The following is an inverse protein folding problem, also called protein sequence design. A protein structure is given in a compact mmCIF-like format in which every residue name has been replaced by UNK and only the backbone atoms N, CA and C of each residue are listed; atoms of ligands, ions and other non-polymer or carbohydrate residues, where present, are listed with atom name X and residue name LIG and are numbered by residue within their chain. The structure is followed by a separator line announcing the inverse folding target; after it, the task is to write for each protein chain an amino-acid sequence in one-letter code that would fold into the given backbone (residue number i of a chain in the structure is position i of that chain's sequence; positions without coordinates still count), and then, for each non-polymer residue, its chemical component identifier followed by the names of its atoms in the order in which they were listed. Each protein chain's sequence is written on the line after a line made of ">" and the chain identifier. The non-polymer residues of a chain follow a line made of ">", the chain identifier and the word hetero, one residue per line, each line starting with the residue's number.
data_IF_920958126737
#
_entry.id   IF_920958126737
#
_cell.length_a   1.000
_cell.length_b   1.000
_cell.length_c   1.000
_cell.angle_alpha   90.00
_cell.angle_beta   90.00
_cell.angle_gamma   90.00
#
_symmetry.space_group_name_H-M   'P 1'
#
loop_
_entity.id
_entity.type
_entity.pdbx_description
1 polymer ?
#
# COMPACT_ATOMS: atom_id res chain seq x y z
N UNK A 1 35.14 -4.34 3.67
CA UNK A 1 34.12 -5.66 3.95
C UNK A 1 33.38 -5.10 5.09
N UNK A 2 31.71 -4.91 5.44
CA UNK A 2 31.48 -4.76 6.78
C UNK A 2 31.80 -6.06 7.89
N UNK A 3 32.24 -5.61 9.30
CA UNK A 3 31.85 -7.08 10.15
C UNK A 3 30.49 -7.86 10.22
N UNK A 4 29.29 -7.25 9.93
CA UNK A 4 28.10 -7.68 9.61
C UNK A 4 28.33 -8.64 8.73
N UNK A 5 28.89 -9.01 7.20
CA UNK A 5 29.23 -9.76 6.40
C UNK A 5 30.05 -10.84 6.19
N UNK A 6 30.78 -10.51 7.11
CA UNK A 6 32.17 -11.96 7.32
C UNK A 6 31.62 -12.83 8.13
N UNK A 7 30.56 -12.47 8.72
CA UNK A 7 29.67 -13.71 9.17
C UNK A 7 28.38 -15.06 8.33
N UNK A 8 28.85 -14.28 7.03
CA UNK A 8 28.24 -14.94 5.93
C UNK A 8 28.64 -15.93 5.19
N UNK A 9 28.80 -17.03 4.72
CA UNK A 9 29.02 -17.93 4.02
C UNK A 9 29.44 -17.14 2.64
N UNK A 10 30.75 -17.47 2.48
CA UNK A 10 31.66 -16.84 0.90
C UNK A 10 30.22 -16.61 -0.25
N UNK A 11 29.56 -17.28 -0.35
CA UNK A 11 28.62 -17.79 -1.61
C UNK A 11 27.65 -16.71 -1.01
N UNK A 12 27.03 -16.30 -0.35
CA UNK A 12 26.45 -15.63 0.57
C UNK A 12 26.97 -13.92 0.27
N UNK A 13 28.45 -14.04 0.63
CA UNK A 13 29.26 -12.41 0.73
C UNK A 13 29.04 -12.32 -0.95
N UNK A 14 29.26 -12.87 -1.79
CA UNK A 14 29.78 -12.57 -3.28
C UNK A 14 28.02 -12.49 -3.67
N UNK A 15 27.25 -12.78 -2.94
CA UNK A 15 25.64 -12.84 -3.56
C UNK A 15 25.17 -10.84 -3.31
N UNK A 16 25.76 -11.41 -1.88
CA UNK A 16 25.61 -9.72 -1.55
C UNK A 16 26.36 -8.00 -2.10
N UNK A 17 27.49 -8.58 -2.47
CA UNK A 17 28.09 -7.67 -3.24
C UNK A 17 27.59 -7.63 -4.81
N UNK A 18 27.38 -8.79 -5.14
CA UNK A 18 26.49 -8.79 -6.86
C UNK A 18 25.04 -8.18 -6.81
N UNK A 19 24.61 -7.94 -5.61
CA UNK A 19 23.21 -7.17 -5.62
C UNK A 19 23.35 -6.01 -5.11
N UNK A 20 25.00 -5.29 -5.08
CA UNK A 20 24.93 -3.89 -4.61
C UNK A 20 24.65 -3.30 -3.50
N UNK A 21 24.52 -4.38 -2.56
CA UNK A 21 24.08 -4.18 -1.44
C UNK A 21 25.60 -3.53 -0.52
N UNK A 22 25.78 -2.22 -0.41
CA UNK A 22 26.95 -1.53 1.00
C UNK A 22 26.98 -1.27 2.20
N UNK A 23 25.81 -1.84 3.00
CA UNK A 23 26.04 -1.36 4.12
C UNK A 23 24.17 -2.20 4.54
N UNK A 24 24.16 -2.95 5.76
CA UNK A 24 22.60 -3.75 6.12
C UNK A 24 22.09 -2.33 6.60
N UNK A 25 20.92 -2.82 6.76
CA UNK A 25 20.19 -1.56 7.37
C UNK A 25 20.04 -1.85 8.81
N UNK A 26 19.36 -0.81 9.66
CA UNK A 26 19.55 -0.90 10.95
C UNK A 26 18.98 -2.45 11.86
N UNK A 27 17.67 -2.61 10.96
CA UNK A 27 17.00 -3.55 11.54
C UNK A 27 17.46 -4.50 10.82
N UNK A 28 18.14 -4.65 9.88
CA UNK A 28 19.26 -6.22 9.47
C UNK A 28 19.99 -6.33 10.41
N UNK A 29 20.63 -5.41 11.21
CA UNK A 29 21.90 -5.53 11.81
C UNK A 29 21.37 -5.70 12.85
N UNK A 30 20.30 -5.13 13.95
CA UNK A 30 19.62 -5.15 15.18
C UNK A 30 18.86 -6.60 15.49
N UNK A 31 18.35 -6.95 14.37
CA UNK A 31 17.85 -8.33 14.96
C UNK A 31 18.38 -9.62 14.12
N UNK A 32 20.21 -9.51 14.19
CA UNK A 32 20.70 -10.61 13.47
C UNK A 32 20.72 -11.47 14.69
N UNK A 33 21.77 -10.43 15.05
CA UNK A 33 22.19 -11.75 17.01
C UNK A 33 20.80 -12.33 17.83
N UNK A 34 19.96 -11.49 18.42
CA UNK A 34 18.75 -12.18 18.71
C UNK A 34 18.19 -12.65 17.87
N UNK A 35 18.09 -13.35 16.82
CA UNK A 35 17.77 -14.23 15.65
C UNK A 35 18.69 -15.40 15.88
N UNK A 36 19.58 -15.11 15.56
CA UNK A 36 20.73 -16.34 15.69
C UNK A 36 20.90 -16.95 16.85
N UNK A 37 20.28 -16.23 17.97
CA UNK A 37 20.30 -16.70 19.34
C UNK A 37 18.86 -17.52 19.89
N UNK A 38 17.97 -17.56 18.67
CA UNK A 38 17.11 -18.11 18.85
C UNK A 38 15.66 -17.42 20.02
N UNK A 39 15.89 -15.74 19.72
CA UNK A 39 15.34 -15.57 20.79
C UNK A 39 14.28 -15.02 20.27
N UNK A 40 12.41 -14.81 20.79
CA UNK A 40 11.65 -14.60 20.48
C UNK A 40 11.39 -12.66 20.27
N UNK A 41 11.15 -11.80 19.19
CA UNK A 41 11.31 -10.96 19.11
C UNK A 41 10.52 -9.89 18.46
N UNK A 42 9.69 -8.75 19.03
CA UNK A 42 8.89 -7.74 18.08
C UNK A 42 9.86 -6.75 17.60
N UNK A 43 9.54 -7.24 16.21
CA UNK A 43 11.79 -5.91 15.36
C UNK A 43 9.93 -5.03 14.59
N UNK A 44 9.97 -3.86 14.84
CA UNK A 44 9.76 -2.70 14.44
C UNK A 44 10.24 -1.44 13.69
N UNK A 45 9.96 -1.70 12.35
CA UNK A 45 10.61 -0.66 11.46
C UNK A 45 9.45 -0.15 10.19
N UNK A 46 10.44 0.45 9.38
CA UNK A 46 9.14 1.30 8.31
C UNK A 46 9.35 0.02 6.82
N UNK A 47 8.55 0.56 6.58
CA UNK A 47 8.14 -0.47 4.91
C UNK A 47 9.16 0.23 4.59
N UNK A 48 9.98 -0.61 3.79
CA UNK A 48 10.91 -0.54 3.07
C UNK A 48 12.54 -0.37 3.59
N UNK A 49 12.42 -1.21 4.95
CA UNK A 49 13.90 -1.27 5.62
C UNK A 49 14.60 -2.17 5.24
N UNK A 50 14.08 -3.45 4.39
CA UNK A 50 14.80 -4.47 4.40
C UNK A 50 14.61 -5.37 5.55
N UNK A 51 13.33 -5.40 6.27
CA UNK A 51 13.07 -6.63 6.87
C UNK A 51 13.11 -8.02 6.44
N UNK A 52 11.95 -8.26 5.27
CA UNK A 52 12.44 -9.81 4.53
C UNK A 52 13.81 -10.17 4.89
N UNK A 53 14.80 -9.78 4.69
CA UNK A 53 16.25 -10.10 4.67
C UNK A 53 16.64 -9.91 5.97
N UNK A 54 16.12 -9.12 6.85
CA UNK A 54 16.65 -9.02 8.23
C UNK A 54 16.29 -10.30 8.99
N UNK A 55 15.30 -11.06 9.06
CA UNK A 55 14.68 -12.52 9.58
C UNK A 55 15.63 -13.48 8.58
N UNK A 56 15.49 -13.54 7.18
CA UNK A 56 15.95 -14.53 6.49
C UNK A 56 17.56 -14.73 6.41
N UNK A 57 18.35 -13.80 6.79
CA UNK A 57 19.55 -14.32 6.59
C UNK A 57 20.03 -15.44 8.22
N UNK A 58 19.93 -14.85 9.29
CA UNK A 58 19.74 -15.44 11.06
C UNK A 58 19.19 -16.62 10.63
N UNK A 59 17.90 -16.61 10.24
CA UNK A 59 17.09 -17.89 10.21
C UNK A 59 17.55 -18.56 9.37
N UNK A 60 17.41 -18.43 7.88
CA UNK A 60 18.31 -19.71 7.21
C UNK A 60 19.77 -20.28 7.66
N UNK A 61 20.58 -19.54 8.31
CA UNK A 61 21.77 -19.88 8.98
C UNK A 61 21.43 -20.99 10.06
N UNK A 62 20.39 -20.71 10.78
CA UNK A 62 19.95 -21.46 11.38
C UNK A 62 19.00 -23.52 11.71
N UNK A 63 18.83 -22.64 10.33
CA UNK A 63 17.65 -23.82 9.55
C UNK A 63 19.06 -25.23 8.70
N UNK A 64 18.80 -26.35 8.97
CA UNK A 64 19.65 -27.67 9.00
C UNK A 64 18.53 -28.67 7.76
N UNK A 65 19.57 -29.00 6.64
CA UNK A 65 19.00 -29.47 5.66
C UNK A 65 18.33 -30.73 6.32
N UNK A 66 17.28 -31.34 5.61
CA UNK A 66 16.10 -32.57 6.23
C UNK A 66 15.72 -32.02 7.26
N UNK A 67 15.44 -31.06 7.89
CA UNK A 67 14.62 -30.74 9.35
C UNK A 67 12.99 -29.67 8.56
N UNK A 68 12.05 -31.05 7.99
CA UNK A 68 11.21 -30.81 7.36
C UNK A 68 10.32 -29.51 8.28
N UNK A 69 9.81 -28.76 7.58
CA UNK A 69 9.02 -27.55 8.47
C UNK A 69 10.10 -26.85 9.10
N UNK A 70 10.82 -26.85 9.69
CA UNK A 70 11.98 -26.12 10.47
C UNK A 70 11.42 -24.83 11.06
N UNK A 71 11.13 -23.87 9.75
CA UNK A 71 10.96 -22.33 9.47
C UNK A 71 9.54 -22.30 9.03
N UNK A 72 8.77 -21.63 9.36
CA UNK A 72 6.94 -21.08 8.70
C UNK A 72 7.15 -19.80 8.92
N UNK A 73 6.87 -19.12 7.50
CA UNK A 73 6.69 -17.75 7.31
C UNK A 73 5.56 -17.15 7.00
N UNK A 74 5.02 -16.62 8.30
CA UNK A 74 3.50 -16.00 7.88
C UNK A 74 3.27 -14.45 7.23
N UNK A 75 2.67 -14.43 5.50
CA UNK A 75 2.52 -13.41 4.85
C UNK A 75 1.12 -12.99 4.80
N UNK A 76 0.64 -11.82 5.11
CA UNK A 76 -0.10 -11.60 4.59
C UNK A 76 -0.98 -11.22 3.74
N UNK A 77 -0.06 -11.25 1.94
CA UNK A 77 -1.18 -11.87 1.20
C UNK A 77 -0.81 -12.86 0.58
N UNK A 78 -1.32 -13.31 -0.26
CA UNK A 78 -0.61 -14.58 -1.36
C UNK A 78 0.48 -14.08 -2.02
N UNK A 79 0.70 -12.97 -2.47
CA UNK A 79 2.05 -12.20 -3.60
C UNK A 79 3.15 -11.86 -2.26
N UNK A 80 2.79 -11.57 -1.03
CA UNK A 80 4.13 -11.40 -0.76
C UNK A 80 4.73 -12.34 0.17
N UNK A 81 3.82 -13.70 0.28
CA UNK A 81 4.38 -15.07 0.20
C UNK A 81 5.17 -15.62 -0.72
N UNK A 82 4.72 -15.70 -1.50
CA UNK A 82 5.55 -15.62 -3.11
C UNK A 82 6.67 -14.90 -3.19
N UNK A 83 7.03 -13.94 -2.96
CA UNK A 83 8.19 -13.21 -3.47
C UNK A 83 9.12 -13.63 -2.01
N UNK A 84 8.66 -13.31 -0.87
CA UNK A 84 9.51 -13.51 0.59
C UNK A 84 9.95 -15.33 0.20
N UNK A 85 9.22 -16.06 -0.53
CA UNK A 85 9.60 -17.68 -1.12
C UNK A 85 10.73 -17.21 -2.06
N UNK A 86 10.87 -16.82 -2.72
CA UNK A 86 11.69 -16.86 -3.57
C UNK A 86 12.97 -15.86 -4.08
N UNK A 87 12.97 -14.82 -2.40
CA UNK A 87 13.97 -14.77 -1.31
C UNK A 87 14.36 -15.35 -0.93
N UNK A 88 14.25 -16.05 -0.37
CA UNK A 88 13.82 -17.81 0.53
C UNK A 88 14.78 -18.74 -0.13
N UNK A 89 14.45 -18.79 -1.20
CA UNK A 89 15.12 -19.88 -2.45
C UNK A 89 16.22 -19.09 -2.73
N UNK A 90 16.48 -18.09 -3.15
CA UNK A 90 17.77 -17.01 -3.80
C UNK A 90 18.79 -17.53 -2.56
N UNK A 91 18.79 -17.40 -1.57
CA UNK A 91 19.24 -17.74 -0.22
C UNK A 91 19.84 -18.45 0.00
N UNK A 92 18.60 -19.83 0.59
CA UNK A 92 18.86 -20.96 0.92
C UNK A 92 19.10 -21.72 -0.35
N UNK A 93 19.54 -21.04 -1.46
CA UNK A 93 19.95 -22.13 -2.47
C UNK A 93 21.57 -23.05 -2.03
N UNK A 94 22.34 -22.25 -1.71
CA UNK A 94 24.00 -23.04 -1.16
C UNK A 94 23.86 -23.86 -0.12
N UNK A 95 22.77 -23.62 0.68
CA UNK A 95 22.81 -25.04 2.00
C UNK A 95 21.23 -26.09 1.65
N UNK A 96 21.01 -25.82 0.24
CA UNK A 96 20.03 -26.97 -0.16
C UNK A 96 18.67 -26.94 0.27
N UNK A 97 18.29 -25.83 0.92
CA UNK A 97 17.10 -25.83 1.37
C UNK A 97 15.98 -25.80 0.60
N UNK A 98 15.10 -26.45 0.98
CA UNK A 98 13.91 -26.74 -0.32
C UNK A 98 12.96 -25.63 0.44
N UNK A 99 12.13 -24.92 -0.79
CA UNK A 99 11.44 -23.70 0.29
C UNK A 99 10.01 -24.33 -0.57
N UNK A 100 8.90 -23.85 0.29
CA UNK A 100 7.70 -24.01 -0.86
C UNK A 100 6.52 -22.62 -0.25
N UNK A 101 6.16 -22.02 -0.82
CA UNK A 101 4.99 -21.66 -0.54
C UNK A 101 4.03 -22.11 -0.42
N UNK A 102 2.88 -21.76 0.34
CA UNK A 102 1.86 -22.12 0.74
C UNK A 102 0.62 -21.30 0.56
N UNK A 103 -0.31 -21.23 -0.72
CA UNK A 103 -1.29 -19.62 -0.90
C UNK A 103 -2.38 -20.25 -0.88
N UNK A 104 -3.47 -19.37 -1.06
CA UNK A 104 -4.68 -20.11 -1.04
C UNK A 104 -5.24 -19.22 -2.48
N UNK A 105 -6.64 -20.35 -3.55
CA UNK A 105 -6.56 -19.81 -4.33
C UNK A 105 -6.03 -20.70 -5.23
N UNK A 106 -4.66 -21.27 -4.78
CA UNK A 106 -3.99 -22.17 -5.66
C UNK A 106 -4.33 -23.69 -5.71
N UNK A 107 -3.92 -24.80 -6.14
CA UNK A 107 -4.28 -26.24 -6.43
C UNK A 107 -3.93 -26.82 -5.02
N UNK A 108 -4.43 -27.55 -4.41
CA UNK A 108 -4.06 -27.80 -2.97
C UNK A 108 -3.42 -28.98 -2.78
N UNK A 109 -4.22 -30.19 -3.82
CA UNK A 109 -3.61 -31.21 -4.17
C UNK A 109 -2.18 -31.06 -5.01
N UNK A 110 -1.40 -30.00 -5.33
CA UNK A 110 -0.28 -29.51 -5.84
C UNK A 110 1.12 -29.19 -5.12
N UNK A 111 0.09 -28.67 -3.92
CA UNK A 111 0.84 -28.13 -2.80
C UNK A 111 1.07 -29.18 -1.30
N UNK A 112 0.18 -30.16 -1.52
CA UNK A 112 0.40 -31.41 -0.60
C UNK A 112 1.43 -32.71 -1.46
N UNK A 113 1.81 -32.62 -2.55
CA UNK A 113 2.38 -33.11 -3.23
C UNK A 113 4.05 -32.45 -3.08
N UNK A 114 4.12 -31.44 -3.10
CA UNK A 114 5.40 -30.88 -2.61
C UNK A 114 5.98 -30.78 -1.13
N UNK A 115 4.94 -31.05 0.00
CA UNK A 115 5.07 -31.14 1.17
C UNK A 115 5.44 -32.82 1.68
N UNK A 116 5.43 -33.58 0.43
CA UNK A 116 6.28 -35.26 0.67
C UNK A 116 7.77 -34.64 -0.04
N UNK A 117 8.24 -33.58 0.09
CA UNK A 117 9.34 -33.75 -0.66
C UNK A 117 9.86 -32.75 1.13
N UNK A 118 9.13 -33.20 2.00
CA UNK A 118 9.78 -32.60 3.26
C UNK A 118 10.26 -31.48 3.07
N UNK A 119 10.34 -30.15 2.73
CA UNK A 119 10.62 -28.80 2.88
C UNK A 119 11.25 -28.00 4.30
N UNK A 120 12.24 -27.72 4.29
CA UNK A 120 12.89 -27.35 5.36
C UNK A 120 11.78 -26.09 5.78
N UNK A 121 11.89 -25.24 4.80
CA UNK A 121 10.97 -23.68 4.75
C UNK A 121 9.93 -23.56 4.03
N UNK A 122 8.60 -23.72 5.15
CA UNK A 122 7.13 -22.87 4.87
C UNK A 122 7.40 -21.54 4.90
N UNK A 123 6.01 -21.19 3.62
CA UNK A 123 6.19 -19.46 3.58
C UNK A 123 4.54 -19.51 2.91
N UNK A 124 3.34 -18.76 3.48
CA UNK A 124 2.06 -18.85 3.32
C UNK A 124 1.23 -17.95 4.14
N UNK A 125 -0.16 -18.16 3.54
CA UNK A 125 -0.85 -17.09 4.05
C UNK A 125 -1.32 -17.76 5.35
N UNK A 126 -1.92 -17.43 6.79
CA UNK A 126 -2.50 -17.93 7.72
C UNK A 126 -3.05 -19.31 7.62
N UNK A 127 -4.63 -18.88 6.66
CA UNK A 127 -5.90 -19.59 6.64
C UNK A 127 -5.71 -20.84 5.69
N UNK A 128 -4.38 -21.30 4.51
CA UNK A 128 -3.85 -22.71 4.24
C UNK A 128 -3.01 -23.19 4.87
N UNK A 129 -2.08 -22.24 5.75
CA UNK A 129 -1.24 -23.22 6.92
C UNK A 129 -2.29 -24.28 7.79
N UNK A 130 -3.00 -22.80 8.35
CA UNK A 130 -3.84 -23.90 9.12
C UNK A 130 -4.64 -24.90 8.71
N UNK A 131 -5.09 -25.03 7.58
CA UNK A 131 -5.90 -25.59 6.71
C UNK A 131 -4.90 -27.16 6.77
N UNK A 132 -3.70 -26.47 5.78
CA UNK A 132 -2.80 -28.05 5.90
C UNK A 132 -2.46 -28.53 7.28
N UNK A 133 -2.11 -27.91 8.42
CA UNK A 133 -2.07 -28.37 9.91
C UNK A 133 -2.98 -29.20 10.20
N UNK A 134 -4.37 -28.73 10.04
CA UNK A 134 -5.66 -29.76 10.00
C UNK A 134 -5.68 -30.80 9.60
N UNK A 135 -5.52 -30.94 8.09
CA UNK A 135 -5.32 -32.25 7.72
C UNK A 135 -3.77 -32.62 7.46
N UNK A 136 -2.82 -32.56 8.55
CA UNK A 136 -1.89 -33.13 8.99
C UNK A 136 -0.82 -33.15 7.76
N UNK A 137 -1.05 -32.71 7.15
CA UNK A 137 -0.04 -32.29 6.10
C UNK A 137 1.51 -32.02 6.37
N UNK A 138 1.41 -30.64 7.27
CA UNK A 138 2.44 -30.01 7.89
C UNK A 138 2.14 -30.67 9.46
N UNK A 139 3.23 -31.02 10.11
CA UNK A 139 3.47 -31.75 11.43
C UNK A 139 4.08 -30.38 11.94
N UNK A 140 2.85 -29.97 12.94
CA UNK A 140 3.17 -28.80 13.90
C UNK A 140 4.56 -28.63 14.85
N UNK A 141 4.60 -29.80 14.89
CA UNK A 141 5.43 -30.56 16.43
C UNK A 141 7.06 -30.21 16.01
N UNK A 142 7.19 -30.26 14.64
CA UNK A 142 7.72 -30.43 13.61
C UNK A 142 8.73 -28.74 13.69
N UNK A 143 7.97 -27.67 13.78
CA UNK A 143 8.27 -26.10 13.50
C UNK A 143 9.37 -25.75 15.01
N UNK A 144 10.24 -25.24 14.41
CA UNK A 144 11.12 -24.54 15.27
C UNK A 144 10.68 -22.92 15.67
N UNK A 145 10.84 -22.70 14.45
CA UNK A 145 10.30 -21.44 14.28
C UNK A 145 9.51 -20.35 13.52
N UNK A 146 8.80 -19.94 14.01
CA UNK A 146 7.35 -19.00 13.12
C UNK A 146 7.94 -17.38 12.79
N UNK A 147 7.81 -17.28 11.36
CA UNK A 147 7.81 -15.41 11.25
C UNK A 147 6.52 -15.16 10.68
N UNK A 148 5.95 -14.01 11.57
CA UNK A 148 5.23 -13.16 11.22
C UNK A 148 5.52 -11.92 10.33
N UNK A 149 5.76 -11.73 9.28
CA UNK A 149 5.61 -10.59 8.24
C UNK A 149 4.44 -10.07 8.30
N UNK A 150 4.36 -8.12 8.07
CA UNK A 150 3.62 -7.30 8.43
C UNK A 150 3.05 -7.72 9.22
N UNK A 151 3.07 -8.52 10.80
CA UNK A 151 1.93 -8.59 11.28
C UNK A 151 1.72 -7.78 12.05
N UNK A 152 1.38 -6.58 12.02
CA UNK A 152 -0.09 -5.17 11.87
C UNK A 152 -1.04 -5.92 11.20
N UNK A 153 -0.89 -5.75 10.19
CA UNK A 153 -1.92 -7.04 9.22
C UNK A 153 -2.57 -7.95 9.30
N UNK A 154 -1.66 -8.98 9.67
CA UNK A 154 -2.04 -10.75 10.04
C UNK A 154 -2.53 -10.27 11.29
N UNK A 155 -2.44 -9.67 12.26
CA UNK A 155 -3.51 -9.62 13.61
C UNK A 155 -4.40 -8.30 13.56
N UNK A 156 -5.05 -7.73 12.24
CA UNK A 156 -6.14 -7.75 11.91
C UNK A 156 -7.39 -8.25 11.91
N UNK A 157 -8.51 -7.55 12.51
CA UNK A 157 -9.86 -8.18 12.85
C UNK A 157 -10.21 -9.48 12.26
N UNK A 158 -9.74 -9.75 11.12
CA UNK A 158 -10.06 -11.32 10.28
C UNK A 158 -8.95 -12.63 10.54
N UNK A 159 -7.67 -12.49 11.27
CA UNK A 159 -6.89 -13.53 11.01
C UNK A 159 -5.96 -13.52 12.42
N UNK A 160 -6.49 -12.93 13.39
CA UNK A 160 -6.47 -13.53 14.97
C UNK A 160 -6.61 -14.61 15.55
N UNK A 161 -8.00 -14.90 15.14
CA UNK A 161 -8.52 -16.38 15.41
C UNK A 161 -7.48 -17.74 14.76
N UNK A 162 -7.67 -17.27 13.15
CA UNK A 162 -6.57 -18.14 12.47
C UNK A 162 -5.41 -18.39 13.06
N UNK A 163 -4.96 -17.35 13.26
CA UNK A 163 -2.88 -17.12 14.33
C UNK A 163 -3.09 -17.86 15.33
N UNK A 164 -3.93 -17.79 16.32
CA UNK A 164 -4.38 -18.31 17.95
C UNK A 164 -4.51 -19.89 17.48
N UNK A 165 -5.13 -20.65 16.70
CA UNK A 165 -5.51 -21.56 16.24
C UNK A 165 -3.86 -22.47 15.82
N UNK A 166 -2.96 -21.75 15.44
CA UNK A 166 -2.00 -22.01 14.35
C UNK A 166 -0.87 -22.28 15.94
N UNK A 167 -1.13 -21.16 16.67
CA UNK A 167 0.08 -21.31 17.71
C UNK A 167 -0.60 -21.89 18.85
N UNK A 168 -1.71 -22.22 18.44
CA UNK A 168 -2.03 -23.57 19.70
C UNK A 168 -2.19 -25.42 19.41
N UNK A 169 -1.81 -25.24 18.20
CA UNK A 169 -0.71 -26.50 17.64
C UNK A 169 0.31 -26.79 17.32
N UNK A 170 1.37 -25.45 18.33
CA UNK A 170 2.72 -25.34 17.98
C UNK A 170 3.21 -26.18 19.02
N UNK A 171 4.64 -26.78 19.00
CA UNK A 171 5.30 -26.82 19.55
C UNK A 171 5.42 -26.34 21.68
N UNK A 172 5.87 -26.97 22.21
CA UNK A 172 5.74 -26.23 23.52
C UNK A 172 6.99 -25.25 23.36
N UNK A 173 8.29 -25.58 23.02
CA UNK A 173 9.66 -24.86 22.47
C UNK A 173 9.23 -24.62 21.02
N UNK A 174 9.19 -23.03 20.84
CA UNK A 174 9.55 -22.41 18.97
C UNK A 174 9.55 -20.95 19.25
N UNK A 175 10.52 -20.47 18.64
CA UNK A 175 10.74 -18.85 18.45
C UNK A 175 10.09 -18.73 17.76
N UNK A 176 9.58 -17.30 18.31
CA UNK A 176 8.49 -16.34 17.72
C UNK A 176 9.20 -14.88 17.22
N UNK A 177 9.14 -14.78 15.48
CA UNK A 177 9.78 -13.42 15.21
C UNK A 177 8.48 -12.50 14.49
N UNK A 178 7.94 -11.61 15.21
CA UNK A 178 7.12 -10.59 14.69
C UNK A 178 7.74 -9.18 14.20
N UNK A 179 7.42 -8.96 12.59
CA UNK A 179 8.10 -8.02 12.13
C UNK A 179 6.39 -7.38 11.50
N UNK A 180 6.56 -5.89 12.27
CA UNK A 180 5.52 -4.88 11.71
C UNK A 180 6.32 -3.02 11.28
N UNK A 181 5.56 -2.62 11.01
CA UNK A 181 5.69 -1.55 10.26
C UNK A 181 5.41 -0.38 11.21
N UNK A 182 4.37 -0.57 12.48
CA UNK A 182 4.30 0.13 13.47
C UNK A 182 3.98 -0.44 14.74
N UNK A 183 4.51 0.22 15.28
CA UNK A 183 4.21 0.03 16.63
C UNK A 183 3.14 -0.47 17.77
N UNK A 184 1.99 0.04 16.95
CA UNK A 184 0.74 0.14 17.95
C UNK A 184 -0.10 -1.08 18.11
N UNK A 185 -1.55 -1.43 18.38
CA UNK A 185 -1.93 -2.20 18.98
C UNK A 185 -2.26 -4.00 18.46
N UNK A 186 -0.77 -4.00 17.08
CA UNK A 186 -0.58 -5.59 16.97
C UNK A 186 0.28 -5.97 18.73
N UNK A 187 0.94 -5.24 19.11
CA UNK A 187 2.14 -5.82 20.17
C UNK A 187 0.79 -6.14 21.45
N UNK A 188 0.02 -5.38 21.28
CA UNK A 188 -1.01 -5.93 22.73
C UNK A 188 -1.34 -7.06 22.50
N UNK A 189 -1.98 -7.58 21.12
CA UNK A 189 -2.65 -8.58 20.37
C UNK A 189 -1.96 -9.99 20.45
N UNK A 190 -0.86 -9.53 20.04
CA UNK A 190 0.61 -10.59 19.88
C UNK A 190 0.88 -11.28 21.47
N UNK A 191 0.77 -10.44 22.69
CA UNK A 191 0.94 -11.07 23.75
C UNK A 191 0.35 -11.23 24.72
N UNK A 192 -1.63 -10.65 24.23
CA UNK A 192 -2.38 -11.17 24.80
C UNK A 192 -2.78 -12.85 23.68
N UNK A 193 -2.53 -13.09 22.55
CA UNK A 193 -2.62 -14.48 22.10
C UNK A 193 -1.70 -15.43 22.37
N UNK A 194 -0.46 -15.04 22.26
CA UNK A 194 0.89 -15.65 22.74
C UNK A 194 0.80 -16.04 24.55
N UNK A 195 0.37 -15.14 24.91
CA UNK A 195 0.59 -15.33 26.65
C UNK A 195 1.98 -14.76 27.15
N UNK A 196 2.72 -14.26 26.16
CA UNK A 196 4.34 -14.38 26.14
C UNK A 196 4.73 -12.72 26.04
N UNK A 197 5.94 -12.05 26.83
CA UNK A 197 6.40 -11.24 26.33
C UNK A 197 7.56 -11.48 26.07
N UNK A 198 7.90 -9.78 24.93
CA UNK A 198 8.83 -9.90 24.01
C UNK A 198 9.74 -8.77 23.76
N UNK A 199 10.80 -9.22 23.56
CA UNK A 199 11.86 -8.13 23.52
C UNK A 199 11.39 -7.30 22.26
N UNK A 200 11.03 -6.01 22.59
CA UNK A 200 10.35 -5.07 21.53
C UNK A 200 12.15 -4.31 20.74
N UNK A 201 12.67 -5.06 19.99
CA UNK A 201 13.45 -4.04 18.47
C UNK A 201 12.92 -2.89 17.61
N UNK A 202 12.81 -1.67 18.41
CA UNK A 202 12.27 -0.44 17.39
C UNK A 202 13.65 0.47 16.73
N UNK A 203 13.18 0.20 15.40
CA UNK A 203 14.15 0.88 14.69
C UNK A 203 13.67 2.39 14.21
N UNK A 204 12.49 2.63 14.10
CA UNK A 204 11.65 3.49 13.28
C UNK A 204 12.11 4.92 13.89
N UNK A 205 12.67 5.39 14.82
CA UNK A 205 12.97 6.85 14.94
C UNK A 205 14.79 7.27 14.52
N UNK A 206 15.52 6.08 14.46
CA UNK A 206 16.65 6.11 13.43
C UNK A 206 16.75 5.45 12.35
N UNK A 207 15.79 5.23 11.85
CA UNK A 207 15.99 4.27 10.39
C UNK A 207 15.61 5.87 9.39
N UNK A 208 16.74 6.20 8.81
CA UNK A 208 16.75 7.60 7.51
C UNK A 208 16.08 7.04 6.03
N UNK A 209 15.76 5.66 6.29
CA UNK A 209 15.24 4.89 4.97
C UNK A 209 14.37 6.17 4.53
N UNK A 210 13.27 6.98 4.91
CA UNK A 210 12.44 7.89 4.29
C UNK A 210 13.00 9.07 4.47
N UNK A 211 14.19 9.89 4.97
CA UNK A 211 14.89 11.23 4.74
C UNK A 211 14.27 11.65 3.37
N UNK A 212 13.98 10.66 1.92
CA UNK A 212 14.28 11.41 0.75
C UNK A 212 12.77 11.26 0.28
N UNK A 213 11.92 11.00 1.35
CA UNK A 213 10.46 11.31 0.37
C UNK A 213 9.62 13.16 1.06
N UNK A 214 9.11 13.44 -0.20
CA UNK A 214 8.01 14.56 0.41
C UNK A 214 7.22 14.34 0.22
N UNK A 215 6.25 14.46 1.42
CA UNK A 215 4.91 14.40 1.42
C UNK A 215 4.26 15.71 1.27
N UNK A 216 3.12 15.59 -0.26
CA UNK A 216 2.46 17.23 -0.36
C UNK A 216 0.76 16.78 -0.39
N UNK A 217 0.12 17.50 0.07
CA UNK A 217 -1.06 17.76 -0.51
C UNK A 217 -1.42 18.80 -1.74
N UNK A 218 -2.83 18.72 -2.52
CA UNK A 218 -3.39 18.77 -3.58
C UNK A 218 -4.59 19.49 -3.23
N UNK A 219 -4.84 20.75 -3.25
CA UNK A 219 -6.80 20.44 -3.24
C UNK A 219 -7.17 20.04 -4.31
N UNK A 220 -8.54 19.45 -4.66
CA UNK A 220 -8.55 19.30 -5.76
C UNK A 220 -10.20 19.06 -5.53
N UNK A 221 -11.45 20.30 -5.99
CA UNK A 221 -12.84 19.88 -6.45
C UNK A 221 -13.14 18.30 -6.77
N UNK A 222 -14.18 18.00 -5.90
CA UNK A 222 -14.40 16.67 -6.50
C UNK A 222 -14.60 16.68 -7.75
N UNK A 223 -15.39 17.09 -8.48
CA UNK A 223 -15.83 17.46 -9.74
C UNK A 223 -14.68 17.20 -10.72
N UNK A 224 -13.82 17.48 -10.49
CA UNK A 224 -12.26 18.04 -11.08
C UNK A 224 -11.16 16.70 -11.10
N UNK A 225 -11.91 15.68 -9.81
CA UNK A 225 -10.84 14.48 -9.72
C UNK A 225 -10.02 14.02 -10.56
N UNK A 226 -10.33 13.86 -11.92
CA UNK A 226 -10.06 12.86 -12.94
C UNK A 226 -9.09 13.64 -13.73
N UNK A 227 -9.59 14.97 -13.98
CA UNK A 227 -8.92 16.62 -14.55
C UNK A 227 -7.46 16.45 -13.78
N UNK A 228 -7.78 16.37 -12.54
CA UNK A 228 -6.04 16.59 -11.77
C UNK A 228 -5.30 14.84 -11.63
N UNK A 229 -5.97 14.43 -11.52
CA UNK A 229 -5.60 12.86 -11.85
C UNK A 229 -4.81 12.78 -13.65
N UNK A 230 -5.48 12.96 -14.28
CA UNK A 230 -4.81 13.45 -15.61
C UNK A 230 -3.79 13.70 -15.66
N UNK A 231 -3.80 15.49 -15.26
CA UNK A 231 -2.71 16.29 -15.45
C UNK A 231 -1.38 15.64 -14.60
N UNK A 232 -1.37 15.01 -13.20
CA UNK A 232 -0.56 14.43 -12.71
C UNK A 232 0.11 13.66 -13.44
N UNK A 233 -0.55 12.66 -14.26
CA UNK A 233 0.28 11.13 -14.81
C UNK A 233 0.80 11.79 -16.07
N UNK A 234 0.62 13.31 -16.38
CA UNK A 234 1.59 14.14 -17.55
C UNK A 234 2.59 15.08 -17.07
N UNK A 235 2.99 14.12 -15.91
CA UNK A 235 4.31 15.51 -15.31
C UNK A 235 5.43 14.53 -16.03
N UNK A 236 6.30 15.11 -16.49
CA UNK A 236 7.71 14.93 -16.85
C UNK A 236 8.08 13.60 -15.92
N UNK A 237 8.57 12.31 -16.45
CA UNK A 237 8.97 11.24 -15.82
C UNK A 237 7.83 10.60 -14.56
N UNK A 238 6.80 11.03 -14.63
CA UNK A 238 5.55 10.76 -13.75
C UNK A 238 5.60 8.76 -14.31
N UNK A 239 5.85 8.06 -13.30
CA UNK A 239 5.51 6.47 -13.01
C UNK A 239 5.16 6.54 -11.56
N UNK A 240 3.55 5.85 -11.44
CA UNK A 240 3.40 5.97 -9.81
C UNK A 240 2.21 5.30 -9.74
N UNK A 241 1.52 4.85 -8.25
CA UNK A 241 0.45 4.35 -7.78
C UNK A 241 -0.11 5.13 -7.49
N UNK A 242 -1.44 4.71 -7.79
CA UNK A 242 -2.99 5.92 -7.72
C UNK A 242 -3.44 5.24 -6.58
N UNK A 243 -3.93 5.41 -5.08
CA UNK A 243 -4.39 4.82 -4.18
C UNK A 243 -5.99 5.14 -4.31
N UNK A 244 -6.82 4.35 -4.43
CA UNK A 244 -8.20 4.36 -3.99
C UNK A 244 -8.56 3.90 -2.49
N UNK A 245 -9.89 4.03 -1.92
CA UNK A 245 -10.19 3.35 -0.67
C UNK A 245 -11.06 2.40 -0.91
N UNK A 246 -11.53 2.32 -2.06
CA UNK A 246 -12.99 1.75 -2.64
C UNK A 246 -12.69 0.62 -4.07
N UNK A 247 -13.25 0.22 -4.64
CA UNK A 247 -12.91 -0.63 -5.74
C UNK A 247 -13.87 -0.15 -6.91
N UNK A 248 -14.72 0.48 -6.16
CA UNK A 248 -16.39 1.25 -6.98
C UNK A 248 -15.45 2.23 -7.30
N UNK A 249 -14.97 3.39 -7.04
CA UNK A 249 -14.66 4.44 -7.08
C UNK A 249 -12.76 4.13 -8.49
N UNK A 250 -12.38 3.26 -7.94
CA UNK A 250 -11.34 3.18 -8.61
C UNK A 250 -11.49 2.75 -10.22
N UNK A 251 -12.74 1.60 -9.96
CA UNK A 251 -13.45 1.34 -11.55
C UNK A 251 -13.52 2.85 -12.28
N UNK A 252 -14.30 3.52 -11.63
CA UNK A 252 -15.43 4.74 -11.99
C UNK A 252 -14.31 5.50 -13.39
N UNK A 253 -12.72 5.44 -11.88
CA UNK A 253 -11.51 6.59 -12.22
C UNK A 253 -11.04 6.25 -13.58
N UNK A 254 -10.63 4.44 -13.31
CA UNK A 254 -10.05 3.79 -14.64
C UNK A 254 -10.90 4.03 -15.62
N UNK A 255 -11.84 3.91 -16.07
CA UNK A 255 -12.57 4.13 -17.09
C UNK A 255 -13.20 5.64 -17.64
N UNK A 256 -12.97 6.67 -17.00
CA UNK A 256 -12.65 8.08 -16.96
C UNK A 256 -11.66 8.46 -17.57
N UNK A 257 -10.30 7.81 -17.24
CA UNK A 257 -8.61 8.27 -17.33
C UNK A 257 -8.76 7.76 -18.94
N UNK A 258 -9.38 6.46 -18.91
CA UNK A 258 -8.95 5.44 -20.39
C UNK A 258 -10.08 6.35 -21.56
N UNK A 259 -10.77 6.78 -21.27
CA UNK A 259 -11.92 7.40 -21.95
C UNK A 259 -11.07 9.10 -22.75
N UNK A 260 -10.47 9.64 -21.40
CA UNK A 260 -9.51 10.98 -22.02
C UNK A 260 -7.92 10.40 -22.57
N UNK A 261 -7.78 9.03 -23.08
CA UNK A 261 -6.35 8.84 -23.59
C UNK A 261 -5.26 8.27 -23.03
N UNK A 262 -5.73 8.41 -21.29
CA UNK A 262 -4.47 8.24 -20.13
C UNK A 262 -4.44 6.59 -20.27
N UNK A 263 -2.63 6.78 -20.20
CA UNK A 263 -2.40 5.36 -20.16
C UNK A 263 -2.21 4.81 -18.74
N UNK A 264 -3.46 3.70 -18.27
CA UNK A 264 -3.35 3.71 -17.05
C UNK A 264 -3.85 1.83 -17.13
N UNK A 265 -3.43 1.30 -16.13
CA UNK A 265 -4.23 0.17 -15.87
C UNK A 265 -4.72 0.19 -13.87
N UNK A 266 -5.38 -0.95 -13.75
CA UNK A 266 -5.59 -1.30 -12.76
C UNK A 266 -5.03 -2.54 -11.87
N UNK A 267 -5.51 -2.35 -10.70
CA UNK A 267 -4.79 -3.64 -9.71
C UNK A 267 -6.30 -3.77 -8.86
N UNK A 268 -7.19 -4.52 -9.43
CA UNK A 268 -7.91 -4.61 -8.16
C UNK A 268 -7.71 -6.31 -7.75
N UNK A 269 -8.34 -6.87 -6.39
CA UNK A 269 -8.31 -7.73 -5.70
C UNK A 269 -9.39 -9.05 -6.61
N UNK A 270 -10.46 -8.14 -6.71
CA UNK A 270 -11.21 -9.02 -8.03
C UNK A 270 -10.89 -9.63 -9.37
N UNK A 271 -9.49 -8.31 -9.70
CA UNK A 271 -9.46 -8.89 -11.02
C UNK A 271 -8.96 -9.75 -11.63
N UNK A 272 -9.38 -11.05 -12.65
CA UNK A 272 -8.47 -12.12 -13.20
C UNK A 272 -6.92 -11.80 -12.96
N UNK A 273 -6.33 -13.02 -12.67
CA UNK A 273 -4.73 -13.37 -12.38
C UNK A 273 -3.58 -12.48 -13.75
N UNK A 274 -4.87 -12.97 -14.80
CA UNK A 274 -3.80 -12.56 -16.40
C UNK A 274 -3.50 -11.30 -16.49
N UNK A 275 -5.17 -10.29 -16.31
CA UNK A 275 -5.14 -8.85 -16.04
C UNK A 275 -4.64 -8.37 -15.49
N UNK A 276 -4.15 -8.67 -14.05
CA UNK A 276 -3.43 -8.23 -13.11
C UNK A 276 -1.95 -8.02 -13.59
N UNK A 277 -1.54 -9.66 -13.89
CA UNK A 277 -0.19 -9.62 -14.13
C UNK A 277 -0.23 -8.78 -15.73
N UNK A 278 -0.67 -8.62 -16.61
CA UNK A 278 -0.79 -8.03 -18.02
C UNK A 278 -0.70 -6.07 -17.51
N UNK A 279 -1.22 -6.14 -16.51
CA UNK A 279 -0.84 -4.56 -16.21
C UNK A 279 -0.32 -4.43 -15.74
N UNK A 280 0.55 -5.22 -14.71
CA UNK A 280 2.14 -5.16 -14.14
C UNK A 280 3.07 -5.52 -14.94
N UNK A 281 2.96 -6.09 -16.04
CA UNK A 281 4.04 -6.06 -16.93
C UNK A 281 4.12 -5.06 -18.04
N UNK A 282 2.92 -4.06 -18.52
CA UNK A 282 2.71 -2.93 -19.03
C UNK A 282 3.55 -2.10 -18.53
N UNK A 283 2.86 -1.49 -16.73
CA UNK A 283 3.75 -0.37 -16.49
C UNK A 283 5.26 -0.87 -15.72
N UNK A 284 5.58 -2.06 -15.62
CA UNK A 284 7.08 -2.26 -15.28
C UNK A 284 8.25 -2.07 -17.01
N UNK A 285 7.15 -2.34 -17.96
CA UNK A 285 7.76 -1.91 -19.44
C UNK A 285 7.69 -0.11 -19.82
N UNK A 286 6.56 0.72 -18.71
CA UNK A 286 6.43 2.23 -18.98
C UNK A 286 5.81 1.98 -20.17
N UNK A 287 5.09 1.18 -20.44
CA UNK A 287 3.91 1.45 -21.37
C UNK A 287 2.86 2.21 -20.84
N UNK A 288 2.48 2.16 -19.69
CA UNK A 288 1.63 3.16 -18.39
C UNK A 288 2.50 3.61 -17.97
N UNK A 289 1.98 4.64 -17.42
CA UNK A 289 2.64 5.75 -16.69
C UNK A 289 1.68 5.68 -15.02
N UNK A 290 0.66 5.05 -15.02
CA UNK A 290 0.53 4.99 -13.74
C UNK A 290 -0.78 3.48 -13.25
N UNK A 291 -0.50 2.59 -12.02
CA UNK A 291 -1.52 2.03 -11.49
C UNK A 291 -2.35 2.61 -10.60
N UNK A 292 -3.69 2.38 -11.10
CA UNK A 292 -4.54 2.44 -10.18
C UNK A 292 -4.83 1.29 -9.36
N UNK A 293 -5.14 1.17 -7.75
CA UNK A 293 -5.10 0.46 -6.75
C UNK A 293 -5.63 0.70 -5.16
N UNK A 294 -5.80 -0.56 -4.75
CA UNK A 294 -6.45 -0.23 -3.25
C UNK A 294 -5.29 -1.32 -2.38
N UNK A 295 -5.68 -0.51 -0.91
CA UNK A 295 -4.24 -1.04 -0.44
C UNK A 295 -4.19 -2.66 -0.08
N UNK A 296 -5.55 -3.28 -0.29
CA UNK A 296 -6.00 -4.89 -0.22
C UNK A 296 -4.99 -5.05 -1.42
N UNK A 297 -5.32 -4.84 -2.44
CA UNK A 297 -4.71 -4.73 -4.04
C UNK A 297 -3.20 -4.63 -4.27
N UNK A 298 -2.77 -3.76 -3.44
CA UNK A 298 -1.17 -3.36 -3.66
C UNK A 298 -0.58 -3.89 -2.45
N UNK A 299 -1.11 -5.28 -1.69
CA UNK A 299 -0.19 -5.95 -0.46
C UNK A 299 0.25 -6.90 -0.77
N UNK A 300 1.44 -7.16 -0.82
CA UNK A 300 2.43 -7.60 -1.14
C UNK A 300 3.24 -7.45 -3.14
N UNK A 301 2.74 -6.76 -3.89
CA UNK A 301 2.87 -5.76 -5.02
C UNK A 301 4.75 -5.18 -4.35
N UNK A 302 5.64 -6.17 -6.13
CA UNK A 302 7.10 -6.37 -6.04
C UNK A 302 6.96 -4.61 -6.63
N UNK A 303 6.41 -3.71 -6.30
CA UNK A 303 6.52 -2.10 -7.00
C UNK A 303 7.45 -1.45 -5.75
N UNK A 304 8.41 -1.13 -6.12
CA UNK A 304 8.57 -0.16 -4.80
C UNK A 304 10.00 0.88 -6.05
N UNK A 305 10.33 2.00 -5.15
CA UNK A 305 10.94 2.69 -5.89
C UNK A 305 10.66 3.35 -6.58
N UNK A 306 9.27 3.42 -6.75
CA UNK A 306 8.33 4.69 -7.20
C UNK A 306 9.02 5.93 -7.61
N UNK A 307 8.75 6.77 -8.32
CA UNK A 307 8.70 8.09 -8.34
C UNK A 307 8.00 8.96 -7.19
N UNK A 308 6.90 8.45 -7.71
CA UNK A 308 5.74 8.83 -7.31
C UNK A 308 4.38 8.22 -6.96
N UNK A 309 3.59 8.20 -5.67
CA UNK A 309 2.69 8.09 -5.41
C UNK A 309 1.84 8.51 -4.98
N UNK A 310 0.21 8.46 -5.76
CA UNK A 310 -0.53 9.33 -5.50
C UNK A 310 -1.89 8.55 -4.47
N UNK A 311 -2.57 9.40 -3.08
CA UNK A 311 -3.40 9.39 -2.75
C UNK A 311 -4.76 9.63 -2.74
N UNK A 312 -5.86 8.94 -3.95
CA UNK A 312 -6.55 9.80 -4.73
C UNK A 312 -7.74 9.91 -3.38
N UNK A 313 -7.74 9.31 -2.74
CA UNK A 313 -8.50 10.08 -1.41
C UNK A 313 -7.48 10.03 -0.36
N UNK A 314 -7.94 10.81 1.09
CA UNK A 314 -7.43 10.57 2.11
C UNK A 314 -7.51 9.21 2.80
N UNK A 315 -6.51 8.22 2.93
CA UNK A 315 -5.96 7.26 3.43
C UNK A 315 -7.33 6.55 4.86
N UNK A 316 -7.48 5.50 5.29
CA UNK A 316 -8.35 5.66 6.22
C UNK A 316 -7.73 5.58 7.47
N UNK A 317 -6.56 4.86 7.50
CA UNK A 317 -5.31 4.65 8.76
C UNK A 317 -4.02 5.68 8.59
N UNK A 318 -3.33 5.52 9.50
CA UNK A 318 -1.83 5.92 9.94
C UNK A 318 -1.40 5.04 9.07
N UNK A 319 -1.02 3.40 9.30
CA UNK A 319 -0.55 2.35 8.89
C UNK A 319 -1.03 2.23 7.30
N UNK A 320 -2.13 2.68 6.59
CA UNK A 320 -2.33 2.91 5.30
C UNK A 320 -1.81 3.65 4.55
N UNK A 321 -1.58 5.10 5.13
CA UNK A 321 -0.19 5.87 4.48
C UNK A 321 0.85 5.72 4.68
N UNK A 322 1.16 4.81 5.37
CA UNK A 322 2.55 4.69 5.53
C UNK A 322 2.65 3.55 4.54
N UNK A 323 1.87 2.60 4.80
CA UNK A 323 2.35 1.18 3.73
C UNK A 323 1.89 2.23 2.05
N UNK A 324 1.53 3.04 2.02
CA UNK A 324 1.12 3.72 0.46
C UNK A 324 2.32 4.34 0.22
N UNK A 325 3.11 5.58 1.09
CA UNK A 325 4.03 6.25 1.28
C UNK A 325 5.62 5.01 0.57
N UNK A 326 5.54 4.06 1.51
CA UNK A 326 6.62 2.95 1.36
C UNK A 326 6.50 2.35 -0.09
N UNK A 327 6.13 2.69 -1.18
CA UNK A 327 6.14 2.28 -2.81
C UNK A 327 6.96 2.99 -3.47
N UNK A 328 7.35 4.11 -2.68
CA UNK A 328 7.78 5.17 -2.92
C UNK A 328 9.33 5.40 -2.37
N UNK A 329 10.76 6.30 -2.81
CA UNK A 329 11.91 6.54 -1.99
C UNK A 329 12.15 5.43 -1.20
N UNK A 330 13.21 4.29 -2.05
CA UNK A 330 13.76 3.50 -0.66
C UNK A 330 15.43 3.60 -1.12
N UNK A 331 15.46 3.60 0.14
CA UNK A 331 17.49 3.35 -0.13
C UNK A 331 18.09 4.62 -0.41
N UNK A 332 17.42 5.57 -0.12
CA UNK A 332 17.77 7.28 0.24
C UNK A 332 17.17 8.02 -1.09
N UNK A 333 16.78 7.32 -2.22
CA UNK A 333 16.22 7.65 -3.18
C UNK A 333 15.27 8.65 -3.01
N UNK A 334 15.20 9.97 -4.13
CA UNK A 334 13.75 10.38 -3.83
C UNK A 334 12.68 10.00 -3.92
N UNK A 335 11.06 10.56 -3.40
CA UNK A 335 10.40 9.97 -3.68
C UNK A 335 9.06 11.00 -3.08
N UNK A 336 7.97 10.99 -4.20
CA UNK A 336 6.93 12.15 -4.06
C UNK A 336 5.60 11.32 -3.52
N UNK A 337 4.98 11.31 -2.37
CA UNK A 337 3.55 11.32 -2.13
C UNK A 337 2.86 12.85 -2.07
N UNK A 338 1.66 12.31 -2.77
CA UNK A 338 0.30 13.60 -3.19
C UNK A 338 -0.67 12.46 -2.77
N UNK A 339 -1.03 13.80 -1.76
CA UNK A 339 -2.55 13.50 -0.93
C UNK A 339 -3.51 14.35 -1.67
N UNK A 340 -4.49 14.14 -2.77
CA UNK A 340 -5.52 15.04 -2.91
C UNK A 340 -6.70 14.97 -1.76
N UNK A 341 -7.19 16.14 -1.67
CA UNK A 341 -7.66 16.85 -0.75
C UNK A 341 -8.94 17.66 -1.36
N UNK A 342 -9.53 17.79 -0.40
CA UNK A 342 -10.99 18.97 -0.47
C UNK A 342 -10.41 19.68 1.12
N UNK A 343 -11.19 20.96 0.74
CA UNK A 343 -11.26 21.99 2.15
C UNK A 343 -11.72 21.12 3.31
N UNK A 344 -12.81 20.23 3.40
CA UNK A 344 -13.62 19.26 4.58
C UNK A 344 -12.62 18.60 4.81
N UNK A 345 -11.62 17.62 4.20
CA UNK A 345 -11.13 16.31 4.74
C UNK A 345 -9.17 16.88 4.79
N UNK A 346 -9.03 17.57 4.18
CA UNK A 346 -7.61 18.37 5.08
C UNK A 346 -7.04 18.34 6.27
N UNK A 347 -7.98 18.77 7.35
CA UNK A 347 -8.37 18.05 9.01
C UNK A 347 -8.17 16.67 8.93
N UNK A 348 -8.81 15.66 8.55
CA UNK A 348 -8.92 14.48 8.43
C UNK A 348 -7.31 14.32 8.06
N UNK A 349 -6.80 14.58 7.01
CA UNK A 349 -5.37 14.20 6.45
C UNK A 349 -4.55 14.34 7.59
N UNK A 350 -4.24 15.87 8.53
CA UNK A 350 -3.50 16.18 9.47
C UNK A 350 -3.42 15.49 10.51
N UNK A 351 -4.71 15.29 11.22
CA UNK A 351 -5.27 14.56 12.24
C UNK A 351 -4.54 13.13 11.83
N UNK A 352 -4.77 12.19 11.03
CA UNK A 352 -4.41 11.22 10.97
C UNK A 352 -2.45 11.19 10.81
N UNK A 353 -1.89 12.33 10.50
CA UNK A 353 -0.40 11.94 10.22
C UNK A 353 -0.10 12.55 11.72
N UNK A 354 -0.78 12.89 12.43
CA UNK A 354 -0.43 13.82 13.82
C UNK A 354 0.67 12.56 14.23
N UNK A 355 0.66 11.89 14.94
CA UNK A 355 1.42 10.91 15.07
C UNK A 355 2.88 10.66 14.74
N UNK A 356 3.00 10.74 13.28
CA UNK A 356 4.06 10.78 12.70
C UNK A 356 4.89 11.73 12.39
N UNK A 357 5.96 12.12 12.41
CA UNK A 357 7.33 13.24 11.91
C UNK A 357 6.99 13.53 10.59
N UNK A 358 6.04 13.55 9.86
CA UNK A 358 5.63 13.76 8.33
C UNK A 358 5.45 14.84 8.22
N UNK A 359 5.67 15.84 7.66
CA UNK A 359 5.61 17.78 7.63
C UNK A 359 5.15 17.58 6.05
N UNK A 360 3.36 18.15 6.16
CA UNK A 360 3.21 17.91 4.58
C UNK A 360 2.70 20.06 4.56
N UNK A 361 3.13 19.50 3.41
CA UNK A 361 3.11 20.77 1.89
C UNK A 361 2.43 20.69 1.26
N UNK A 362 1.59 22.31 1.28
CA UNK A 362 0.76 22.03 -0.05
C UNK A 362 1.30 22.47 -1.36
N UNK A 363 0.78 22.03 -2.34
CA UNK A 363 1.25 22.06 -4.03
C UNK A 363 0.55 22.09 -4.68
N UNK A 364 0.81 23.03 -5.62
CA UNK A 364 0.13 23.54 -6.84
C UNK A 364 0.75 22.69 -7.92
N UNK A 365 -0.47 22.76 -9.23
CA UNK A 365 -0.64 21.74 -10.32
C UNK A 365 -0.61 23.03 -11.64
N UNK A 366 0.33 23.48 -11.92
CA UNK A 366 0.64 24.62 -12.85
C UNK A 366 1.64 24.46 -14.10
N UNK A 367 1.31 24.33 -15.13
CA UNK A 367 2.13 24.35 -16.78
C UNK A 367 2.89 22.73 -16.44
N UNK A 368 2.11 21.92 -16.07
CA UNK A 368 2.31 20.68 -16.10
C UNK A 368 3.52 20.29 -15.09
N UNK A 369 3.84 20.85 -13.80
CA UNK A 369 4.61 20.71 -12.97
C UNK A 369 4.32 21.01 -11.65
N UNK A 370 4.72 20.25 -10.88
CA UNK A 370 3.93 20.66 -9.57
C UNK A 370 5.25 22.15 -8.97
N UNK A 371 4.54 22.89 -8.35
CA UNK A 371 4.93 23.80 -7.75
C UNK A 371 4.30 24.27 -6.32
N UNK A 372 5.46 24.77 -5.09
CA UNK A 372 4.76 24.87 -3.88
C UNK A 372 4.07 26.50 -3.63
N UNK A 373 4.59 27.19 -4.80
CA UNK A 373 4.08 28.67 -4.83
C UNK A 373 3.22 28.82 -5.32
N UNK A 374 2.37 29.49 -4.05
CA UNK A 374 0.72 29.51 -5.49
C UNK A 374 0.35 30.40 -6.51
N UNK A 375 0.03 29.60 -8.14
CA UNK A 375 0.22 30.72 -9.05
C UNK A 375 -0.44 31.65 -9.22
N UNK A 376 0.22 32.87 -9.46
CA UNK A 376 -0.37 34.39 -9.43
C UNK A 376 -1.58 33.97 -10.56
N UNK A 377 -2.29 34.41 -9.95
CA UNK A 377 -3.72 34.51 -11.16
C UNK A 377 -3.47 36.33 -11.80
N UNK A 378 -2.85 35.34 -13.22
CA UNK A 378 -3.15 36.33 -14.15
C UNK A 378 -4.35 36.94 -14.66
N UNK A 379 -4.75 38.20 -13.37
CA UNK A 379 -5.61 39.02 -14.33
C UNK A 379 -6.09 38.69 -15.94
N UNK A 380 -6.67 37.92 -16.45
CA UNK A 380 -7.18 38.00 -17.14
C UNK A 380 -8.27 39.04 -17.23
N UNK A 381 -8.22 39.82 -16.97
CA UNK A 381 -9.19 41.26 -17.42
C UNK A 381 -8.24 42.57 -18.46
N UNK A 382 -9.18 42.39 -19.29
CA UNK A 382 -9.43 43.28 -20.93
C UNK A 382 -8.18 43.21 -22.05
N UNK A 383 -8.44 42.01 -22.30
CA UNK A 383 -8.49 42.54 -23.98
C UNK A 383 -9.61 41.91 -24.72
N UNK A 384 -10.88 41.96 -24.41
CA UNK A 384 -11.75 41.67 -24.97
C UNK A 384 -13.10 43.12 -25.26
N UNK A 385 -12.42 44.01 -25.62
CA UNK A 385 -13.50 45.09 -25.67
C UNK A 385 -12.82 46.42 -26.61
N UNK A 386 -12.16 46.44 -27.60
CA UNK A 386 -12.06 47.30 -28.29
C UNK A 386 -11.27 46.58 -29.94
N UNK A 387 -12.39 46.55 -30.65
CA UNK A 387 -13.11 46.15 -32.29
C UNK A 387 -14.43 45.63 -32.15
N UNK A 388 -15.57 46.81 -32.48
CA UNK A 388 -16.47 46.77 -33.23
C UNK A 388 -17.50 47.42 -32.63
N UNK A 389 -16.71 49.38 -33.31
CA UNK A 389 -17.66 50.44 -33.26
C UNK A 389 -17.64 50.14 -34.64
N UNK A 390 -18.80 49.70 -35.81
CA UNK A 390 -18.99 50.18 -36.98
C UNK A 390 -20.33 50.99 -36.69
N UNK A 391 -20.40 52.40 -37.15
CA UNK A 391 -20.99 53.30 -37.02
C UNK A 391 -22.83 52.86 -38.45
N UNK A 392 -23.46 52.84 -37.54
CA UNK A 392 -24.69 53.12 -38.41
C UNK A 392 -25.58 54.60 -38.17
N UNK A 393 -25.74 55.45 -39.22
CA UNK A 393 -26.64 56.75 -39.39
C UNK A 393 -27.87 56.62 -38.71
N UNK A 394 -28.09 57.38 -38.07
CA UNK A 394 -29.29 58.34 -37.19
C UNK A 394 -30.84 58.40 -38.33
N UNK A 395 -31.42 58.40 -37.49
CA UNK A 395 -32.99 58.51 -38.22
C UNK A 395 -33.78 59.20 -36.62
N UNK A 396 -34.04 60.64 -36.78
CA UNK A 396 -34.95 61.31 -36.07
C UNK A 396 -36.36 60.38 -35.16
N UNK A 397 -36.09 61.74 -34.61
CA UNK A 397 -37.62 61.88 -32.98
C UNK A 397 -38.86 61.49 -34.00
N UNK A 398 -39.95 60.88 -32.98
CA UNK A 398 -40.77 61.80 -32.53
C UNK A 398 -41.56 60.91 -31.44
N UNK A 399 -41.80 61.92 -30.51
CA UNK A 399 -42.61 61.02 -28.94
C UNK A 399 -44.28 61.38 -29.03
N UNK A 400 -44.37 61.08 -27.84
CA UNK A 400 -46.10 60.35 -27.59
C UNK A 400 -46.56 59.55 -27.23
N UNK A 401 -46.60 58.80 -26.36
CA UNK A 401 -48.11 58.53 -25.51
C UNK A 401 -47.96 58.22 -24.37
N UNK A 402 -48.12 58.43 -23.20
CA UNK A 402 -48.84 58.25 -21.78
C UNK A 402 -49.92 57.33 -21.73
N UNK A 403 -50.19 55.89 -20.82
CA UNK A 403 -50.56 56.04 -20.06
C UNK A 403 -50.74 54.56 -19.41
N UNK A 404 -50.70 54.61 -18.08
CA UNK A 404 -51.21 53.66 -17.16
C UNK A 404 -52.07 52.86 -17.72
N UNK A 405 -52.02 50.88 -17.32
CA UNK A 405 -52.62 50.54 -16.19
C UNK A 405 -52.10 49.54 -14.81
N UNK A 406 -52.31 49.80 -14.06
CA UNK A 406 -52.09 48.84 -12.96
C UNK A 406 -52.82 47.67 -12.26
N UNK A 407 -52.86 46.91 -11.66
CA UNK A 407 -53.35 45.55 -11.39
C UNK A 407 -53.02 44.10 -12.05
N UNK A 408 -53.44 43.21 -11.10
CA UNK A 408 -53.40 42.93 -9.99
C UNK A 408 -52.81 41.72 -9.48
N UNK A 409 -52.07 41.32 -8.24
CA UNK A 409 -51.76 39.85 -7.34
C UNK A 409 -53.31 38.81 -7.41
N UNK A 410 -53.18 37.85 -8.18
CA UNK A 410 -53.45 36.67 -7.30
C UNK A 410 -52.94 35.70 -6.37
N UNK A 411 -53.46 35.44 -5.37
CA UNK A 411 -52.64 34.61 -4.97
C UNK A 411 -53.33 33.34 -4.92
N UNK A 412 -52.75 32.61 -4.84
CA UNK A 412 -54.10 30.74 -4.49
C UNK A 412 -53.18 29.92 -3.78
N UNK A 413 -53.90 29.86 -3.05
CA UNK A 413 -53.51 28.49 -1.78
C UNK A 413 -53.94 27.32 -2.04
N UNK A 414 -53.70 26.55 -1.34
CA UNK A 414 -53.99 25.25 -0.92
C UNK A 414 -55.06 23.58 -1.55
N UNK A 415 -53.89 22.85 -1.74
CA UNK A 415 -54.87 21.68 -0.78
C UNK A 415 -54.62 20.32 -0.56
N UNK A 416 -54.40 20.11 0.67
CA UNK A 416 -53.72 18.98 1.29
C UNK A 416 -55.23 17.95 0.80
N UNK A 417 -55.09 16.92 0.60
CA UNK A 417 -55.40 15.45 0.84
C UNK A 417 -54.80 14.30 0.78
N UNK A 418 -54.29 13.92 2.19
CA UNK A 418 -54.70 12.63 2.69
C UNK A 418 -55.67 11.37 1.79
N UNK A 419 -55.02 10.23 2.17
CA UNK A 419 -55.11 9.14 1.90
C UNK A 419 -54.68 8.16 2.87
N UNK A 420 -55.00 7.37 3.37
CA UNK A 420 -55.04 6.22 4.64
C UNK A 420 -55.61 5.30 3.74
N UNK A 421 -54.96 3.97 4.30
CA UNK A 421 -55.41 2.34 4.33
C UNK A 421 -55.33 1.68 2.89
N UNK A 422 -54.60 0.43 3.25
CA UNK A 422 -55.08 -0.75 4.11
C UNK A 422 -53.99 -1.54 3.88
N UNK A 423 -53.88 -2.83 5.38
CA UNK A 423 -53.67 -3.82 5.65
C UNK A 423 -54.05 -5.14 5.02
N UNK A 424 -53.41 -6.19 5.17
CA UNK A 424 -53.45 -7.53 4.23
C UNK A 424 -52.67 -8.16 3.11
N UNK A 425 -52.30 -9.17 3.51
CA UNK A 425 -51.83 -9.96 4.07
C UNK A 425 -50.37 -10.89 4.14
#
# INVERSE_FOLDING_TARGET
>A
MNEFVQVFPENWQKNYENKGFITPSLIQQAVFQPLSNKQSIVAISPTGSGKTLAYLWPLLLNVEPGEASALVIFASSQELAIQVADVAREWGKDKELKVQSLVGGANVKRQIEGLKKKPEILIGTPGRILELMKAKKIKAHQVKTMVFDEADQLFDAGNSQIIDQILHQAPTEYQLAFFSATADRSLESIEKITGKTFETIDVTAEDDSRKGLRHYFLRVPIRKKDEYLRRLTHIEDFQGLIFFNQLTELGVMEEKLLYRGVPVGSLASDQNKLLRKAALEQFKKKKISALLTTDVAARGLDITGLPYVVNAEVPLSEEAYLHRSGRTGRMGNEGTVITLVQDNNLRDLKRLLRPTNITLEEIFLHGGKLQTDQPIKEDVATTANNKYKKSFPGKEQNPEHNKNKSRKKVKNKSKKERNKGARRK
#
